data_IF_386715801795
#
_entry.id   IF_386715801795
#
_cell.length_a   1.000
_cell.length_b   1.000
_cell.length_c   1.000
_cell.angle_alpha   90.00
_cell.angle_beta   90.00
_cell.angle_gamma   90.00
#
_symmetry.space_group_name_H-M   'P 1'
#
loop_
_entity.id
_entity.type
_entity.pdbx_description
1 polymer ?
#
# COMPACT_ATOMS: atom_id res chain seq x y z
N UNK A 1 21.39 -22.72 -35.73
CA UNK A 1 21.72 -23.06 -34.08
C UNK A 1 21.02 -22.14 -33.35
N UNK A 2 19.83 -22.75 -32.69
CA UNK A 2 19.51 -22.71 -31.35
C UNK A 2 20.22 -22.92 -29.58
N UNK A 3 21.14 -21.73 -29.52
CA UNK A 3 22.03 -22.04 -28.38
C UNK A 3 21.41 -22.84 -27.32
N UNK A 4 20.93 -23.57 -26.66
CA UNK A 4 20.11 -24.16 -25.77
C UNK A 4 20.55 -23.15 -24.56
N UNK A 5 20.12 -22.70 -23.93
CA UNK A 5 20.48 -21.76 -22.43
C UNK A 5 21.21 -22.62 -21.58
N UNK A 6 22.21 -21.78 -21.21
CA UNK A 6 23.64 -22.50 -20.49
C UNK A 6 22.97 -22.54 -18.77
N UNK A 7 22.47 -23.50 -18.29
CA UNK A 7 21.93 -23.69 -17.26
C UNK A 7 23.47 -23.35 -16.06
N UNK A 8 23.44 -22.30 -15.46
CA UNK A 8 24.82 -21.69 -14.55
C UNK A 8 24.22 -22.22 -13.09
N UNK A 9 23.26 -22.57 -12.88
CA UNK A 9 23.17 -23.43 -11.53
C UNK A 9 23.79 -24.54 -11.50
N UNK A 10 24.00 -25.17 -12.77
CA UNK A 10 24.68 -26.52 -12.85
C UNK A 10 25.99 -26.73 -12.29
N UNK A 11 26.38 -25.49 -12.51
CA UNK A 11 28.30 -25.24 -12.06
C UNK A 11 28.16 -24.62 -10.98
N UNK A 12 27.28 -24.21 -10.10
CA UNK A 12 27.39 -23.99 -8.73
C UNK A 12 27.72 -25.09 -7.39
N UNK A 13 28.61 -24.94 -6.43
CA UNK A 13 28.58 -25.70 -5.60
C UNK A 13 26.98 -25.89 -4.98
N UNK A 14 26.49 -26.71 -4.38
CA UNK A 14 25.49 -27.24 -3.20
C UNK A 14 24.90 -26.07 -2.35
N UNK A 15 25.69 -25.90 -1.78
CA UNK A 15 25.55 -24.46 -0.82
C UNK A 15 25.05 -23.29 -1.63
N UNK A 16 25.74 -23.16 -2.76
CA UNK A 16 25.59 -21.56 -3.27
C UNK A 16 24.29 -21.93 -4.08
N UNK A 17 23.84 -23.22 -4.66
CA UNK A 17 22.19 -23.35 -4.83
C UNK A 17 21.30 -22.99 -4.20
N UNK A 18 21.41 -23.38 -2.76
CA UNK A 18 20.60 -23.34 -1.74
C UNK A 18 20.54 -22.21 -1.03
N UNK A 19 21.75 -21.34 -0.67
CA UNK A 19 21.32 -19.67 -0.53
C UNK A 19 20.67 -19.28 -1.81
N UNK A 20 20.55 -19.61 -3.13
CA UNK A 20 20.03 -18.61 -4.15
C UNK A 20 18.50 -19.06 -4.35
N UNK A 21 18.09 -20.82 -3.99
CA UNK A 21 17.25 -21.21 -3.41
C UNK A 21 16.43 -20.26 -2.81
N UNK A 22 16.53 -20.41 -1.11
CA UNK A 22 16.15 -19.61 0.06
C UNK A 22 15.87 -18.11 -0.60
N UNK A 23 16.70 -17.71 -1.23
CA UNK A 23 16.54 -16.02 -1.78
C UNK A 23 15.66 -15.82 -2.61
N UNK A 24 15.66 -16.99 -3.64
CA UNK A 24 14.24 -17.23 -4.26
C UNK A 24 12.88 -16.88 -4.14
N UNK A 25 13.03 -18.58 -2.90
CA UNK A 25 11.66 -18.60 -2.51
C UNK A 25 11.46 -17.29 -1.31
N UNK A 26 12.22 -16.51 -0.70
CA UNK A 26 11.83 -15.61 0.06
C UNK A 26 11.18 -14.04 -0.87
N UNK A 27 12.12 -14.04 -1.86
CA UNK A 27 11.30 -12.84 -2.54
C UNK A 27 9.98 -13.42 -3.27
N UNK A 28 9.31 -14.59 -3.58
CA UNK A 28 8.11 -15.37 -3.97
C UNK A 28 6.80 -15.07 -2.87
N UNK A 29 7.40 -15.31 -1.78
CA UNK A 29 6.82 -15.27 -0.68
C UNK A 29 6.40 -13.82 -0.26
N UNK A 30 7.40 -12.86 -0.49
CA UNK A 30 7.44 -11.11 -0.05
C UNK A 30 6.18 -11.27 -1.41
N UNK A 31 6.99 -11.65 -2.85
CA UNK A 31 5.48 -11.30 -3.66
C UNK A 31 4.29 -11.67 -4.02
N UNK A 32 3.74 -12.53 -2.78
CA UNK A 32 2.89 -13.01 -2.58
C UNK A 32 2.08 -12.63 -1.60
N UNK A 33 2.62 -11.98 -0.69
CA UNK A 33 1.91 -11.46 0.74
C UNK A 33 1.92 -9.81 0.19
N UNK A 34 2.68 -9.56 -0.54
CA UNK A 34 2.58 -7.96 -1.54
C UNK A 34 1.02 -7.94 -2.40
N UNK A 35 0.82 -9.09 -3.21
CA UNK A 35 -0.46 -9.30 -4.18
C UNK A 35 -1.26 -9.37 -3.12
N UNK A 36 -1.50 -10.12 -2.18
CA UNK A 36 -2.42 -10.57 -1.09
C UNK A 36 -3.17 -9.01 -0.41
N UNK A 37 -2.06 -8.20 0.11
CA UNK A 37 -2.28 -7.00 0.75
C UNK A 37 -2.66 -5.98 -0.53
N UNK A 38 -2.49 -5.97 -2.32
CA UNK A 38 -3.03 -5.07 -3.05
C UNK A 38 -4.45 -5.55 -3.38
N UNK A 39 -5.00 -6.88 -3.13
CA UNK A 39 -6.02 -7.80 -3.64
C UNK A 39 -7.02 -6.65 -2.45
N UNK A 40 -6.71 -6.87 -1.05
CA UNK A 40 -7.25 -6.71 -0.22
C UNK A 40 -7.66 -4.91 -0.06
N UNK A 41 -6.43 -4.84 -0.39
CA UNK A 41 -6.60 -2.65 -0.58
C UNK A 41 -7.76 -2.84 -1.91
N UNK A 42 -7.81 -3.30 -2.71
CA UNK A 42 -8.79 -2.97 -4.13
C UNK A 42 -10.06 -3.61 -3.58
N UNK A 43 -10.40 -4.79 -2.76
CA UNK A 43 -11.66 -4.60 -2.46
C UNK A 43 -12.54 -3.81 -0.97
N UNK A 44 -10.81 -3.22 -0.51
CA UNK A 44 -11.54 -2.25 0.52
C UNK A 44 -12.17 -0.73 -0.20
N UNK A 45 -11.21 -0.53 -1.12
CA UNK A 45 -11.70 0.72 -1.69
C UNK A 45 -12.92 0.43 -3.05
N UNK A 46 -13.44 -0.66 -3.20
CA UNK A 46 -14.27 -0.83 -4.84
C UNK A 46 -15.37 -0.70 -3.20
N UNK A 47 -16.12 -1.37 -1.68
CA UNK A 47 -16.30 -1.12 -0.99
C UNK A 47 -16.52 0.44 -0.37
N UNK A 48 -15.40 1.14 -0.26
CA UNK A 48 -15.68 2.91 -0.22
C UNK A 48 -16.60 3.23 -1.31
N UNK A 49 -16.17 3.28 -2.78
CA UNK A 49 -16.92 3.46 -3.76
C UNK A 49 -18.23 3.03 -4.24
N UNK A 50 -18.52 1.83 -3.56
CA UNK A 50 -19.80 1.40 -3.68
C UNK A 50 -21.27 2.12 -3.57
N UNK A 51 -20.96 3.13 -2.31
CA UNK A 51 -21.77 3.71 -2.13
C UNK A 51 -21.52 5.42 -1.54
N UNK A 52 -22.22 6.35 -2.13
CA UNK A 52 -21.76 7.57 -1.48
C UNK A 52 -21.66 7.92 0.08
N UNK A 53 -21.13 8.55 0.67
CA UNK A 53 -21.34 8.58 2.44
C UNK A 53 -22.79 8.82 2.47
N UNK A 54 -23.19 8.65 3.59
CA UNK A 54 -24.85 8.77 4.25
C UNK A 54 -24.52 9.97 5.17
N UNK A 55 -23.72 10.46 5.87
CA UNK A 55 -23.30 11.23 6.69
C UNK A 55 -22.12 11.67 6.71
N UNK A 56 -21.53 13.12 7.37
CA UNK A 56 -20.31 14.24 7.39
C UNK A 56 -18.87 13.14 8.04
N UNK A 57 -19.43 12.47 8.92
CA UNK A 57 -18.36 11.28 9.50
C UNK A 57 -17.84 10.35 8.32
N UNK A 58 -18.35 9.33 7.61
CA UNK A 58 -18.39 8.98 6.63
C UNK A 58 -17.92 9.22 5.59
N UNK A 59 -18.06 10.56 5.34
CA UNK A 59 -17.67 11.51 4.31
C UNK A 59 -15.90 12.00 4.53
N UNK A 60 -15.57 12.14 5.59
CA UNK A 60 -14.36 12.67 6.24
C UNK A 60 -13.21 11.11 6.42
N UNK A 61 -14.06 10.82 6.70
CA UNK A 61 -13.14 9.07 6.96
C UNK A 61 -12.86 8.68 5.60
N UNK A 62 -13.56 8.70 4.56
CA UNK A 62 -13.63 8.55 2.85
C UNK A 62 -12.44 9.64 2.29
N UNK A 63 -12.59 11.09 2.95
CA UNK A 63 -11.64 11.88 2.94
C UNK A 63 -10.48 11.36 3.41
N UNK A 64 -10.02 11.01 4.59
CA UNK A 64 -8.69 10.75 5.18
C UNK A 64 -7.86 9.90 4.51
N UNK A 65 -9.02 8.59 4.33
CA UNK A 65 -8.42 7.38 3.38
C UNK A 65 -7.24 7.98 2.18
N UNK A 66 -8.29 8.72 1.57
CA UNK A 66 -7.60 9.13 -0.29
C UNK A 66 -6.56 10.10 0.08
N UNK A 67 -6.60 11.00 0.91
CA UNK A 67 -5.60 12.18 1.78
C UNK A 67 -4.18 11.10 1.77
N UNK A 68 -4.07 10.25 2.63
CA UNK A 68 -2.94 9.23 3.03
C UNK A 68 -2.72 9.02 1.85
N UNK A 69 -3.39 7.82 0.79
CA UNK A 69 -2.93 7.59 -0.20
C UNK A 69 -2.32 8.24 -0.70
N UNK A 70 -2.80 9.90 -1.12
CA UNK A 70 -1.63 10.43 -2.08
C UNK A 70 -0.64 11.09 -1.29
N UNK A 71 -0.80 11.08 0.04
CA UNK A 71 0.54 11.23 0.65
C UNK A 71 1.45 10.31 0.45
N UNK A 72 1.31 9.19 0.02
CA UNK A 72 1.81 8.31 -0.06
C UNK A 72 3.46 8.22 -1.73
N UNK A 73 2.31 8.96 -2.42
CA UNK A 73 3.00 9.60 -3.65
C UNK A 73 4.37 10.67 -3.48
N UNK A 74 5.02 9.97 -5.18
CA UNK A 74 6.01 10.67 -5.16
C UNK A 74 6.02 12.60 -5.44
N UNK A 75 4.75 12.45 -5.84
CA UNK A 75 4.09 13.84 -6.00
C UNK A 75 4.13 14.49 -4.64
N UNK A 76 3.07 14.02 -3.80
CA UNK A 76 3.29 14.63 -2.57
C UNK A 76 4.19 14.36 -1.18
N UNK A 77 5.78 13.96 -1.75
CA UNK A 77 6.76 13.62 -1.11
C UNK A 77 7.31 15.29 -0.70
N UNK A 78 7.10 16.46 -1.28
CA UNK A 78 7.59 17.77 -1.40
C UNK A 78 7.30 18.03 0.25
N UNK A 79 7.83 19.08 1.13
CA UNK A 79 7.53 19.28 2.40
C UNK A 79 7.13 20.15 2.19
N UNK A 80 5.99 20.77 1.72
CA UNK A 80 5.28 21.86 1.44
C UNK A 80 4.03 20.92 1.24
N UNK A 81 3.58 20.11 0.57
CA UNK A 81 2.41 19.27 0.42
C UNK A 81 2.54 18.33 1.63
N UNK A 82 3.61 17.54 2.15
CA UNK A 82 3.92 16.70 3.40
C UNK A 82 2.88 17.65 4.49
N UNK A 83 3.70 19.30 4.72
CA UNK A 83 2.65 19.97 5.87
C UNK A 83 1.71 20.26 5.03
N UNK A 84 1.08 20.53 4.67
CA UNK A 84 -0.53 20.38 4.22
C UNK A 84 -1.06 19.57 4.48
N UNK A 85 -0.92 18.24 4.43
CA UNK A 85 -1.40 17.58 4.48
C UNK A 85 -1.76 16.08 6.18
N UNK A 86 -0.65 16.70 6.42
CA UNK A 86 -0.55 16.79 8.18
C UNK A 86 -1.42 17.60 8.60
N UNK A 87 -1.53 18.83 8.61
CA UNK A 87 -2.51 19.98 8.57
C UNK A 87 -3.85 19.01 8.62
N UNK A 88 -4.37 19.29 7.48
CA UNK A 88 -5.66 18.65 6.86
C UNK A 88 -6.05 17.59 7.49
N UNK A 89 -5.31 16.59 7.80
CA UNK A 89 -5.52 15.37 8.31
C UNK A 89 -5.99 15.63 10.10
N UNK A 90 -4.73 16.32 10.72
CA UNK A 90 -5.35 17.18 12.02
C UNK A 90 -6.70 17.42 12.05
N UNK A 91 -6.97 18.38 10.84
CA UNK A 91 -8.03 19.27 11.24
C UNK A 91 -9.71 18.44 11.00
N UNK A 92 -9.29 17.61 10.15
CA UNK A 92 -10.55 16.47 9.85
C UNK A 92 -10.59 15.35 11.04
N UNK A 93 -9.39 14.97 11.87
CA UNK A 93 -9.37 14.33 12.97
C UNK A 93 -10.35 15.28 13.95
N UNK A 94 -9.70 16.48 14.18
CA UNK A 94 -10.11 17.01 15.72
C UNK A 94 -11.62 17.22 15.47
N UNK A 95 -12.30 17.79 14.02
CA UNK A 95 -13.66 17.62 13.90
C UNK A 95 -14.64 17.06 13.94
N UNK A 96 -14.00 15.72 13.55
CA UNK A 96 -15.00 14.74 13.59
C UNK A 96 -14.92 14.29 15.27
N UNK A 97 -14.34 14.66 15.77
CA UNK A 97 -14.04 14.54 17.87
C UNK A 97 -14.82 15.26 18.07
N UNK A 98 -15.09 16.93 17.57
CA UNK A 98 -16.25 17.80 18.26
C UNK A 98 -17.09 17.44 17.69
N UNK A 99 -17.94 16.84 16.85
CA UNK A 99 -19.38 16.19 15.96
C UNK A 99 -19.45 14.62 17.27
N UNK A 100 -18.28 13.94 17.63
CA UNK A 100 -19.08 12.75 18.59
C UNK A 100 -19.03 13.28 20.18
N UNK A 101 -18.58 14.49 20.47
CA UNK A 101 -18.79 15.00 21.75
C UNK A 101 -20.03 16.28 21.86
N UNK A 102 -20.51 16.23 20.65
CA UNK A 102 -22.24 17.55 20.85
C UNK A 102 -23.49 16.53 20.62
N UNK A 103 -22.94 15.25 20.25
CA UNK A 103 -24.00 13.97 19.98
C UNK A 103 -24.25 13.59 21.78
#
# INVERSE_FOLDING_TARGET
MMDDPVDLDARRSAEGKIETEIRRHSLKDFEADQRALRLRQEELEEQLLAEPASDWHEATIKAQYLIRLYAETAEAQDARRQKLIKRALGDLARLIQQERTEK
#
